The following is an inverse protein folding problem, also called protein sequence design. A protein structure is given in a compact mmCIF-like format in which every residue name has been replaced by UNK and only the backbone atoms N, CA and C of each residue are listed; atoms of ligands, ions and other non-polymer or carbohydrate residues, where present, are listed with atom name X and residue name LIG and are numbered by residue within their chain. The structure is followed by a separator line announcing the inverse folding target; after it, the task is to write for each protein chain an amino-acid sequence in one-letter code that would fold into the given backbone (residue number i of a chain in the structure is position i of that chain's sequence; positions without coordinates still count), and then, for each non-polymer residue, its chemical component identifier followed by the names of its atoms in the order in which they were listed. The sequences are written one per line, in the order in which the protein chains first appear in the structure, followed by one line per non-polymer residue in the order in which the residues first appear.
data_IF_995528806041
#
_entry.id   IF_995528806041
#
_cell.length_a   1.000
_cell.length_b   1.000
_cell.length_c   1.000
_cell.angle_alpha   90.00
_cell.angle_beta   90.00
_cell.angle_gamma   90.00
#
_symmetry.space_group_name_H-M   'P 1'
#
loop_
_entity.id
_entity.type
_entity.pdbx_description
1 polymer ?
#
# COMPACT_ATOMS: atom_id res chain seq x y z
N UNK A 1 -19.57 -28.39 -36.69
CA UNK A 1 -18.53 -27.59 -37.20
C UNK A 1 -19.16 -26.41 -36.59
N UNK A 2 -17.96 -25.58 -35.55
CA UNK A 2 -16.92 -26.49 -34.41
C UNK A 2 -17.65 -25.98 -32.86
N UNK A 3 -17.24 -26.97 -31.67
CA UNK A 3 -17.67 -26.31 -30.92
C UNK A 3 -17.21 -25.23 -30.40
N UNK A 4 -17.66 -23.81 -30.03
CA UNK A 4 -17.27 -22.94 -29.08
C UNK A 4 -16.98 -23.31 -27.71
N UNK A 5 -15.75 -23.57 -27.08
CA UNK A 5 -15.74 -23.83 -25.71
C UNK A 5 -15.68 -22.61 -25.50
N UNK A 6 -16.41 -22.42 -24.48
CA UNK A 6 -16.10 -21.36 -23.40
C UNK A 6 -14.96 -21.64 -22.70
N UNK A 7 -13.96 -21.10 -22.87
CA UNK A 7 -12.88 -21.24 -21.78
C UNK A 7 -13.14 -20.85 -20.63
N UNK A 8 -14.14 -21.47 -19.84
CA UNK A 8 -14.02 -20.47 -18.13
C UNK A 8 -12.04 -20.54 -17.98
N UNK A 9 -11.66 -19.78 -17.79
CA UNK A 9 -10.60 -19.72 -17.01
C UNK A 9 -10.95 -19.81 -15.64
N UNK A 10 -10.67 -21.35 -14.91
CA UNK A 10 -10.68 -22.23 -13.76
C UNK A 10 -9.43 -21.85 -13.33
N UNK A 11 -9.84 -20.70 -12.63
CA UNK A 11 -8.65 -19.72 -11.72
C UNK A 11 -8.88 -20.77 -10.97
N UNK A 12 -8.04 -21.72 -10.31
CA UNK A 12 -7.85 -22.78 -9.33
C UNK A 12 -7.13 -21.64 -8.20
N UNK A 13 -8.34 -21.42 -7.33
CA UNK A 13 -8.55 -20.15 -6.56
C UNK A 13 -7.42 -21.52 -5.00
N UNK A 14 -6.69 -21.56 -5.15
CA UNK A 14 -5.92 -21.73 -3.75
C UNK A 14 -6.18 -20.77 -3.14
N UNK A 15 -7.33 -20.69 -2.82
CA UNK A 15 -7.70 -19.62 -1.49
C UNK A 15 -6.79 -19.56 -0.68
N UNK A 16 -5.43 -19.41 -0.96
CA UNK A 16 -4.69 -18.27 0.42
C UNK A 16 -5.31 -17.42 0.41
N UNK A 17 -5.83 -17.13 1.91
CA UNK A 17 -6.49 -16.09 2.33
C UNK A 17 -5.23 -15.30 2.86
N UNK A 18 -4.31 -15.05 2.00
CA UNK A 18 -3.53 -13.49 2.35
C UNK A 18 -4.57 -12.38 2.50
N UNK A 19 -4.85 -12.41 4.49
CA UNK A 19 -5.43 -11.18 4.19
C UNK A 19 -4.91 -10.63 3.77
N UNK A 20 -4.77 -9.20 3.32
CA UNK A 20 -3.98 -7.90 3.44
C UNK A 20 -4.78 -7.63 5.18
N UNK A 21 -3.85 -7.74 5.85
CA UNK A 21 -3.97 -7.42 7.55
C UNK A 21 -4.59 -5.64 7.21
N UNK A 22 -5.38 -5.04 7.68
CA UNK A 22 -5.72 -3.75 7.59
C UNK A 22 -5.21 -3.83 9.34
N UNK A 23 -4.04 -3.45 9.20
CA UNK A 23 -3.39 -3.30 10.58
C UNK A 23 -3.36 -1.81 11.45
N UNK A 24 -4.32 -2.12 12.60
CA UNK A 24 -4.59 -0.83 13.34
C UNK A 24 -3.02 -0.74 14.40
N UNK A 25 -1.87 0.29 14.10
CA UNK A 25 -0.65 -0.28 15.13
C UNK A 25 -1.37 0.68 16.31
N UNK A 26 -0.50 0.12 17.76
CA UNK A 26 -0.56 0.90 18.92
C UNK A 26 0.95 1.43 19.00
N UNK A 27 0.21 2.22 18.07
CA UNK A 27 2.04 3.80 18.69
C UNK A 27 2.32 4.75 19.60
N UNK A 28 3.14 4.45 20.12
CA UNK A 28 3.65 5.24 20.90
C UNK A 28 4.78 6.06 20.74
N UNK A 29 4.82 7.73 21.20
CA UNK A 29 5.51 8.44 19.98
C UNK A 29 6.50 8.82 21.37
N UNK A 30 7.89 9.10 20.57
CA UNK A 30 9.00 9.46 21.14
C UNK A 30 9.65 10.67 20.34
N UNK A 31 9.72 11.40 21.42
CA UNK A 31 10.58 12.51 20.70
C UNK A 31 12.28 12.59 21.29
N UNK A 32 12.94 13.23 20.27
CA UNK A 32 14.24 13.21 20.91
C UNK A 32 14.66 14.23 21.60
N UNK A 33 15.27 13.44 22.95
CA UNK A 33 15.26 14.13 24.02
C UNK A 33 17.49 14.50 24.05
N UNK A 34 17.29 15.33 23.17
CA UNK A 34 19.14 15.66 23.56
C UNK A 34 19.56 16.00 24.81
N UNK A 35 18.53 15.92 26.25
CA UNK A 35 19.06 15.59 27.52
C UNK A 35 18.46 14.81 28.11
N UNK A 36 17.73 13.37 27.80
CA UNK A 36 17.50 12.01 28.31
C UNK A 36 19.12 11.56 29.16
N UNK A 37 18.92 11.32 30.38
CA UNK A 37 19.43 10.32 30.99
C UNK A 37 20.10 9.54 30.70
N UNK A 38 21.42 9.19 30.48
CA UNK A 38 22.42 7.81 29.62
C UNK A 38 21.76 7.10 28.91
N UNK A 39 21.04 6.35 29.01
CA UNK A 39 20.48 5.30 28.81
C UNK A 39 19.76 5.08 27.21
N UNK A 40 18.74 6.42 26.59
CA UNK A 40 18.40 6.57 25.31
C UNK A 40 18.72 7.14 24.14
N UNK A 41 19.85 7.64 24.18
CA UNK A 41 20.60 8.63 23.17
C UNK A 41 21.33 8.01 22.25
N UNK A 42 21.34 6.51 22.17
CA UNK A 42 22.65 6.25 21.08
C UNK A 42 22.04 5.50 19.80
N UNK A 43 20.91 4.93 19.56
CA UNK A 43 20.32 4.60 18.16
C UNK A 43 18.93 5.46 17.68
N UNK A 44 19.87 6.74 17.22
CA UNK A 44 18.50 7.47 16.42
C UNK A 44 19.14 7.38 14.81
N UNK A 45 18.02 7.21 13.66
CA UNK A 45 18.56 7.15 12.50
C UNK A 45 19.34 8.32 11.90
N UNK A 46 18.38 9.82 11.85
CA UNK A 46 19.31 11.22 11.51
C UNK A 46 18.72 12.28 12.64
N UNK A 47 19.42 13.06 13.69
CA UNK A 47 19.04 14.07 14.64
C UNK A 47 18.38 14.74 13.75
N UNK A 48 18.52 15.16 12.29
CA UNK A 48 17.23 16.24 11.53
C UNK A 48 16.59 15.67 11.91
N UNK A 49 15.49 14.58 12.00
CA UNK A 49 14.37 13.83 12.26
C UNK A 49 13.96 13.68 13.87
N UNK A 50 13.57 15.10 14.34
CA UNK A 50 13.29 15.03 15.64
C UNK A 50 12.17 14.04 16.71
N UNK A 51 11.31 13.22 15.99
CA UNK A 51 10.18 12.44 15.88
C UNK A 51 10.45 11.45 15.52
N UNK A 52 9.94 9.99 16.34
CA UNK A 52 10.04 8.73 16.00
C UNK A 52 8.75 8.59 16.30
N UNK A 53 7.60 7.34 15.69
CA UNK A 53 6.39 6.24 16.50
C UNK A 53 7.17 4.82 16.45
N UNK A 54 7.07 4.29 17.35
CA UNK A 54 7.26 2.61 17.15
C UNK A 54 5.91 2.30 16.60
N UNK A 55 6.19 1.04 15.35
CA UNK A 55 4.77 0.24 14.78
C UNK A 55 5.49 -0.68 15.04
N UNK A 56 4.77 -1.57 15.83
CA UNK A 56 4.55 -3.32 16.23
C UNK A 56 3.69 -3.79 15.60
N UNK A 57 3.69 -4.67 14.47
CA UNK A 57 2.97 -5.64 13.46
C UNK A 57 2.70 -6.47 13.97
N UNK A 58 1.63 -6.91 14.23
CA UNK A 58 1.28 -8.34 14.91
C UNK A 58 1.13 -9.56 14.47
N UNK A 59 2.18 -10.22 14.53
CA UNK A 59 2.53 -11.95 13.69
C UNK A 59 1.25 -12.60 13.69
N UNK A 60 0.30 -12.38 14.55
CA UNK A 60 -1.22 -13.78 14.29
C UNK A 60 -1.95 -13.48 13.25
N UNK A 61 -1.68 -12.00 12.92
CA UNK A 61 -2.01 -11.84 10.87
C UNK A 61 -1.48 -12.11 10.09
N UNK A 62 -0.64 -12.50 10.31
CA UNK A 62 0.78 -13.55 9.26
C UNK A 62 0.59 -14.62 8.88
N UNK A 63 -0.15 -15.51 8.02
CA UNK A 63 -0.09 -16.74 8.28
C UNK A 63 1.21 -17.38 7.84
N UNK A 64 2.46 -16.72 7.20
CA UNK A 64 3.62 -17.49 6.88
C UNK A 64 4.62 -16.43 7.08
N UNK A 65 5.69 -17.10 7.37
CA UNK A 65 7.01 -15.97 7.09
C UNK A 65 6.90 -15.46 5.61
N UNK A 66 7.12 -14.05 5.69
CA UNK A 66 7.09 -13.17 4.44
C UNK A 66 8.51 -12.38 4.19
N UNK A 67 8.92 -11.84 2.80
CA UNK A 67 10.08 -11.48 2.63
C UNK A 67 9.74 -9.88 1.57
N UNK A 68 10.31 -8.65 1.65
CA UNK A 68 9.91 -7.80 0.92
C UNK A 68 8.99 -7.63 1.02
N UNK A 69 7.84 -7.47 1.65
CA UNK A 69 6.30 -7.24 1.50
C UNK A 69 5.66 -6.50 1.94
N UNK A 70 5.03 -5.80 0.94
CA UNK A 70 4.46 -4.31 1.19
C UNK A 70 3.50 -4.73 2.15
N UNK A 71 3.28 -3.73 3.50
CA UNK A 71 2.11 -4.01 4.42
C UNK A 71 1.82 -2.38 4.41
N UNK A 72 0.25 -2.32 4.61
CA UNK A 72 -0.42 -1.12 5.22
C UNK A 72 -0.53 -0.97 6.27
N UNK A 73 -0.12 0.61 6.65
CA UNK A 73 0.05 0.89 7.92
C UNK A 73 -1.17 2.09 7.76
N UNK A 74 -2.73 1.91 8.38
CA UNK A 74 -3.83 2.34 8.50
C UNK A 74 -3.83 3.22 9.54
N UNK A 75 -3.49 4.72 9.65
CA UNK A 75 -3.63 5.66 11.04
C UNK A 75 -4.80 6.56 10.73
N UNK A 76 -5.88 6.50 11.60
CA UNK A 76 -7.13 7.18 11.19
C UNK A 76 -7.44 8.79 11.34
N UNK A 77 -6.26 9.25 12.24
CA UNK A 77 -5.88 10.08 12.44
C UNK A 77 -4.72 10.11 13.92
N UNK A 78 -3.67 11.28 13.87
CA UNK A 78 -2.52 11.50 14.78
C UNK A 78 -2.66 12.96 14.74
N UNK A 79 -1.88 13.62 16.17
CA UNK A 79 -2.15 14.63 16.84
C UNK A 79 -0.72 15.05 16.54
N UNK A 80 0.33 14.01 16.67
CA UNK A 80 1.93 14.63 16.12
C UNK A 80 1.90 14.77 14.86
N UNK A 81 1.53 13.54 13.74
CA UNK A 81 1.77 14.06 12.41
C UNK A 81 1.17 15.35 12.17
N UNK A 82 -0.14 15.27 12.68
CA UNK A 82 -0.95 16.51 12.29
C UNK A 82 -0.19 18.13 12.32
N UNK A 83 0.74 17.59 13.46
CA UNK A 83 1.32 19.19 14.43
C UNK A 83 2.88 19.57 14.00
N UNK A 84 3.46 18.37 13.13
CA UNK A 84 4.67 18.54 13.28
C UNK A 84 5.29 17.68 12.07
N UNK A 85 4.45 16.62 11.20
CA UNK A 85 4.88 16.72 9.63
C UNK A 85 4.93 17.79 8.66
N UNK A 86 5.38 17.57 7.69
CA UNK A 86 5.18 18.63 6.84
C UNK A 86 3.74 18.29 5.99
N UNK A 87 2.73 19.16 5.36
CA UNK A 87 1.93 19.57 5.27
C UNK A 87 1.27 17.95 4.19
N UNK A 88 2.47 17.86 3.68
CA UNK A 88 2.35 16.54 2.09
C UNK A 88 2.97 15.65 2.16
N UNK A 89 3.22 15.54 3.74
CA UNK A 89 4.14 14.31 4.25
C UNK A 89 5.37 13.82 3.63
N UNK A 90 5.85 14.62 3.39
CA UNK A 90 7.41 14.47 2.62
C UNK A 90 8.52 13.80 3.18
N UNK A 91 7.96 14.22 4.88
CA UNK A 91 8.72 13.90 5.77
C UNK A 91 8.47 13.00 6.60
N UNK A 92 7.87 11.61 5.78
CA UNK A 92 7.51 10.86 6.73
C UNK A 92 8.77 9.40 6.03
N UNK A 93 9.47 8.64 7.18
CA UNK A 93 9.72 7.72 6.71
C UNK A 93 10.31 6.50 7.53
N UNK A 94 9.81 5.23 7.05
CA UNK A 94 9.81 4.21 7.78
C UNK A 94 11.60 3.66 7.63
N UNK A 95 11.86 3.29 8.73
CA UNK A 95 13.35 2.67 9.27
C UNK A 95 13.25 1.24 10.04
N UNK A 96 14.21 0.52 9.31
CA UNK A 96 14.16 -0.95 10.06
C UNK A 96 14.72 -0.95 11.53
N UNK A 97 13.25 -1.02 12.22
CA UNK A 97 13.94 -1.66 13.90
C UNK A 97 15.34 -1.91 14.33
N UNK A 98 15.36 -2.98 14.13
CA UNK A 98 16.60 -3.99 14.57
C UNK A 98 17.76 -3.40 14.32
N UNK A 99 18.44 -2.58 13.24
CA UNK A 99 19.61 -1.84 12.73
C UNK A 99 19.34 -0.23 13.28
N UNK A 100 17.98 -0.11 13.00
CA UNK A 100 17.94 2.08 12.75
C UNK A 100 18.45 2.76 11.90
N UNK A 101 18.88 1.64 10.89
CA UNK A 101 20.16 2.41 9.48
C UNK A 101 18.95 2.02 8.57
N UNK A 102 18.23 1.36 8.53
CA UNK A 102 17.81 0.49 7.02
C UNK A 102 16.48 1.35 6.38
N UNK A 103 16.42 2.45 5.68
CA UNK A 103 15.03 2.94 5.25
C UNK A 103 14.53 1.49 4.12
N UNK A 104 13.23 2.05 4.73
CA UNK A 104 12.45 0.64 3.88
C UNK A 104 11.52 1.73 2.68
N UNK A 105 11.62 1.12 1.52
CA UNK A 105 10.80 1.88 0.78
C UNK A 105 9.26 1.91 1.27
N UNK A 106 8.64 2.92 0.79
CA UNK A 106 7.41 3.13 0.87
C UNK A 106 6.55 4.39 0.00
N UNK A 107 5.06 3.75 0.17
CA UNK A 107 4.12 4.72 -0.61
C UNK A 107 3.27 4.87 -0.02
N UNK A 108 3.06 6.35 -0.02
CA UNK A 108 1.85 7.12 0.51
C UNK A 108 0.40 7.00 -0.12
N UNK A 109 -0.50 6.26 0.09
CA UNK A 109 -1.77 6.81 -0.80
C UNK A 109 -2.37 7.94 -0.05
N UNK A 110 -2.13 7.79 1.64
CA UNK A 110 -3.00 9.37 1.73
C UNK A 110 -2.22 9.92 2.97
N UNK A 111 -1.69 11.22 3.02
CA UNK A 111 -1.59 11.89 4.28
C UNK A 111 -2.43 13.11 4.47
N UNK A 112 -3.30 13.17 5.55
CA UNK A 112 -4.07 14.66 5.55
C UNK A 112 -3.25 15.22 6.65
N UNK A 113 -2.56 16.39 6.61
CA UNK A 113 -1.78 17.69 7.62
C UNK A 113 -2.54 17.81 8.33
N UNK A 114 -3.87 18.00 8.50
CA UNK A 114 -4.60 18.72 9.17
C UNK A 114 -4.93 17.58 10.38
N UNK A 115 -4.98 16.04 10.01
CA UNK A 115 -5.82 15.25 11.04
C UNK A 115 -4.44 14.28 11.46
N UNK A 116 -3.67 14.05 10.64
CA UNK A 116 -2.47 13.00 10.80
C UNK A 116 -2.86 11.50 10.38
N UNK A 117 -4.52 11.65 9.61
CA UNK A 117 -4.71 10.55 8.97
C UNK A 117 -3.83 10.00 7.89
N UNK A 118 -2.94 8.98 8.05
CA UNK A 118 -2.16 8.03 7.25
C UNK A 118 -2.73 7.10 6.52
N UNK A 119 -2.33 6.94 5.28
CA UNK A 119 -2.86 5.44 4.61
C UNK A 119 -1.20 5.07 3.69
N UNK A 120 -0.31 4.61 4.36
CA UNK A 120 1.39 4.30 4.23
C UNK A 120 1.04 2.56 3.91
N UNK A 121 1.87 2.12 2.46
CA UNK A 121 2.22 1.10 1.95
C UNK A 121 3.86 0.87 2.01
N UNK A 122 4.69 0.23 3.19
CA UNK A 122 5.75 -0.08 3.41
C UNK A 122 5.94 -1.86 3.13
N UNK A 123 7.48 -1.55 2.50
CA UNK A 123 7.80 -2.77 1.80
C UNK A 123 8.45 -3.54 3.29
N UNK A 124 8.14 -4.41 3.90
CA UNK A 124 9.03 -4.54 4.99
C UNK A 124 10.09 -6.08 5.04
N UNK A 125 11.30 -5.87 4.82
CA UNK A 125 12.26 -6.71 4.69
C UNK A 125 12.11 -8.27 4.98
N UNK A 126 11.49 -8.40 6.09
CA UNK A 126 11.03 -9.96 7.04
C UNK A 126 9.86 -9.33 7.81
N UNK A 127 8.91 -10.05 7.60
CA UNK A 127 7.22 -10.36 8.42
C UNK A 127 7.36 -11.80 9.15
N UNK A 128 7.59 -12.14 9.84
CA UNK A 128 7.24 -13.77 10.65
C UNK A 128 5.74 -13.74 11.22
N UNK A 129 5.94 -14.97 10.96
CA UNK A 129 4.58 -15.57 11.00
C UNK A 129 4.21 -16.01 13.10
N UNK A 130 5.29 -15.88 13.84
CA UNK A 130 5.69 -16.51 15.38
C UNK A 130 6.16 -15.19 16.11
N UNK A 131 6.39 -14.23 15.74
CA UNK A 131 6.87 -12.66 16.35
C UNK A 131 6.85 -11.40 15.36
N UNK A 132 6.23 -10.52 16.38
CA UNK A 132 5.82 -9.54 16.21
C UNK A 132 7.36 -8.84 15.05
N UNK A 133 6.57 -8.18 14.42
CA UNK A 133 7.65 -7.26 13.68
C UNK A 133 7.30 -5.76 13.86
N UNK A 134 8.59 -5.12 14.37
CA UNK A 134 8.78 -3.76 14.80
C UNK A 134 9.49 -3.14 13.55
N UNK A 135 8.94 -1.64 12.99
CA UNK A 135 9.32 -0.49 11.94
C UNK A 135 9.16 0.94 13.21
N UNK A 136 10.30 1.62 12.89
CA UNK A 136 10.15 2.96 13.41
C UNK A 136 9.50 4.04 12.39
N UNK A 137 8.81 4.85 12.14
CA UNK A 137 8.15 5.74 11.63
C UNK A 137 8.62 7.23 12.13
N UNK A 138 9.61 7.92 11.38
CA UNK A 138 10.19 9.19 11.79
C UNK A 138 9.78 10.11 11.05
N UNK A 139 9.56 11.53 11.45
CA UNK A 139 8.97 12.56 10.89
C UNK A 139 9.41 13.89 11.58
N UNK A 140 9.30 15.01 11.06
CA UNK A 140 8.96 16.49 11.47
C UNK A 140 10.34 16.75 10.63
N UNK A 141 11.01 16.74 9.67
CA UNK A 141 12.01 17.08 9.10
C UNK A 141 11.69 18.32 8.15
N UNK A 142 11.48 19.37 8.52
CA UNK A 142 10.35 20.56 8.21
C UNK A 142 11.87 20.93 6.71
N UNK A 143 12.63 20.10 5.97
CA UNK A 143 13.24 20.84 5.11
C UNK A 143 14.16 19.51 4.38
N UNK A 144 13.72 18.12 4.52
CA UNK A 144 13.73 17.12 3.56
C UNK A 144 12.98 17.23 2.67
N UNK A 145 13.26 16.71 1.64
CA UNK A 145 12.19 16.31 0.20
C UNK A 145 11.55 14.97 0.49
N UNK A 146 10.68 14.69 -0.27
CA UNK A 146 10.30 13.41 -0.49
C UNK A 146 11.03 12.23 0.08
N UNK A 147 10.70 11.32 1.07
CA UNK A 147 11.02 10.35 0.92
C UNK A 147 10.71 9.17 0.41
N UNK A 148 9.26 9.10 -0.01
CA UNK A 148 8.63 7.79 -0.65
C UNK A 148 9.62 7.19 -2.17
N UNK A 149 9.23 5.64 -2.26
CA UNK A 149 9.92 5.02 -3.33
C UNK A 149 8.78 4.31 -3.74
N UNK A 150 7.85 4.59 -4.90
CA UNK A 150 6.45 4.22 -4.82
C UNK A 150 6.74 3.08 -5.66
N UNK A 151 7.55 2.97 -6.80
CA UNK A 151 8.02 1.71 -7.56
C UNK A 151 9.05 0.45 -6.37
N UNK A 152 9.55 1.38 -5.69
CA UNK A 152 10.37 0.30 -4.83
C UNK A 152 9.97 -0.49 -3.62
N UNK A 153 8.72 0.15 -3.72
CA UNK A 153 7.63 -0.34 -2.35
C UNK A 153 7.21 -1.60 -3.06
N UNK A 154 6.78 -1.72 -4.44
CA UNK A 154 5.99 -3.17 -4.99
C UNK A 154 6.63 -3.72 -5.86
N UNK A 155 7.89 -4.41 -5.30
CA UNK A 155 8.80 -5.43 -5.85
C UNK A 155 8.29 -6.10 -6.93
N UNK A 156 9.38 -6.72 -7.55
CA UNK A 156 9.44 -7.24 -9.46
C UNK A 156 8.62 -8.06 -9.20
N UNK A 157 7.84 -8.69 -8.34
CA UNK A 157 6.66 -9.79 -8.24
C UNK A 157 4.91 -9.28 -8.24
N UNK A 158 5.03 -8.38 -8.48
CA UNK A 158 3.84 -7.21 -8.18
C UNK A 158 3.74 -6.65 -10.63
N UNK A 159 2.74 -7.19 -10.72
CA UNK A 159 2.75 -6.97 -12.17
C UNK A 159 1.93 -5.68 -12.63
N UNK A 160 0.95 -5.09 -11.51
CA UNK A 160 0.47 -4.00 -11.68
C UNK A 160 -0.44 -3.89 -10.54
N UNK A 161 -0.35 -2.74 -9.66
CA UNK A 161 -1.09 -1.99 -8.75
C UNK A 161 -1.53 -1.03 -8.78
N UNK A 162 -3.04 -0.92 -8.69
CA UNK A 162 -3.71 0.27 -8.90
C UNK A 162 -4.60 0.25 -7.38
N UNK A 163 -4.47 1.72 -7.07
CA UNK A 163 -4.96 2.17 -5.97
C UNK A 163 -6.88 2.54 -5.93
N UNK A 164 -6.62 3.23 -7.02
CA UNK A 164 -7.85 4.24 -7.39
C UNK A 164 -8.35 4.98 -6.87
N UNK A 165 -7.61 5.74 -6.45
CA UNK A 165 -7.34 7.03 -5.42
C UNK A 165 -7.34 8.39 -6.71
N UNK A 166 -6.99 8.11 -7.71
CA UNK A 166 -7.31 9.10 -8.95
C UNK A 166 -8.70 9.93 -9.22
N UNK A 167 -9.31 11.19 -8.73
CA UNK A 167 -10.10 11.22 -8.85
C UNK A 167 -10.83 11.60 -10.32
N UNK A 168 -10.35 11.84 -11.38
CA UNK A 168 -10.72 11.67 -13.06
C UNK A 168 -9.44 10.98 -13.77
N UNK A 169 -9.44 10.04 -14.31
CA UNK A 169 -8.82 9.97 -15.72
C UNK A 169 -8.06 8.83 -15.76
N UNK A 170 -6.72 8.67 -16.06
CA UNK A 170 -5.82 7.37 -15.88
C UNK A 170 -5.63 7.07 -14.42
N UNK A 171 -5.75 5.62 -14.16
CA UNK A 171 -5.32 5.11 -12.72
C UNK A 171 -4.01 4.42 -13.05
N UNK A 172 -3.40 4.94 -12.26
CA UNK A 172 -1.80 5.46 -12.29
C UNK A 172 -1.54 3.58 -11.44
N UNK A 173 -0.49 2.92 -12.26
CA UNK A 173 0.46 1.72 -11.73
C UNK A 173 1.30 2.17 -10.53
N UNK A 174 1.54 1.55 -9.65
CA UNK A 174 2.27 2.36 -8.62
C UNK A 174 4.24 0.92 -9.15
N UNK A 175 3.53 0.45 -9.62
CA UNK A 175 4.31 -0.77 -9.85
C UNK A 175 5.72 0.25 -11.18
N UNK A 176 7.38 -0.12 -11.18
CA UNK A 176 7.49 -0.20 -12.07
C UNK A 176 7.38 -0.59 -13.96
N UNK A 177 6.11 -0.99 -13.49
CA UNK A 177 5.69 -1.42 -14.60
C UNK A 177 4.80 -1.01 -15.99
N UNK A 178 4.32 0.20 -15.08
CA UNK A 178 3.38 1.54 -15.11
C UNK A 178 2.37 0.98 -16.64
N UNK A 179 1.66 -0.07 -16.36
CA UNK A 179 0.80 -0.54 -16.75
C UNK A 179 -0.48 0.22 -16.43
N UNK A 180 -0.96 1.49 -16.75
CA UNK A 180 -2.13 2.31 -16.34
C UNK A 180 -2.90 1.78 -16.88
N UNK A 181 -3.82 1.88 -15.86
CA UNK A 181 -5.26 2.10 -16.94
C UNK A 181 -6.01 3.64 -17.46
N UNK A 182 -6.59 2.88 -18.83
CA UNK A 182 -7.24 4.05 -19.41
C UNK A 182 -8.73 3.91 -18.94
N UNK A 183 -9.89 4.91 -18.70
CA UNK A 183 -10.85 4.54 -18.29
C UNK A 183 -11.89 4.77 -19.41
N UNK A 184 -12.99 4.04 -19.50
CA UNK A 184 -14.17 4.27 -20.50
C UNK A 184 -15.17 4.08 -19.66
N UNK A 185 -16.63 5.12 -20.32
CA UNK A 185 -17.77 5.16 -19.69
C UNK A 185 -18.42 6.12 -18.61
N UNK A 186 -16.73 7.11 -18.88
CA UNK A 186 -16.97 7.48 -17.23
C UNK A 186 -16.66 6.78 -15.72
N UNK A 187 -16.38 6.33 -15.44
CA UNK A 187 -16.47 5.67 -14.02
C UNK A 187 -16.30 6.89 -13.02
N UNK A 188 -17.28 6.82 -11.76
CA UNK A 188 -17.31 7.59 -11.14
C UNK A 188 -16.17 7.24 -10.14
N UNK A 189 -14.96 8.20 -10.11
CA UNK A 189 -13.48 8.10 -9.44
C UNK A 189 -13.34 8.45 -7.99
N UNK A 190 -12.67 7.68 -7.21
CA UNK A 190 -12.37 8.50 -5.78
C UNK A 190 -13.38 8.48 -5.04
N UNK A 191 -14.56 7.44 -5.15
CA UNK A 191 -15.47 7.16 -3.98
C UNK A 191 -14.56 6.24 -3.17
N UNK A 192 -15.61 6.59 -2.10
CA UNK A 192 -14.92 5.72 -0.32
C UNK A 192 -14.67 4.53 -0.73
N UNK A 193 -13.83 4.09 -0.63
CA UNK A 193 -13.05 2.73 -0.48
C UNK A 193 -13.20 1.91 0.63
N UNK A 194 -12.14 0.76 0.82
CA UNK A 194 -12.00 0.06 2.24
C UNK A 194 -10.81 0.40 3.02
N UNK A 195 -9.56 1.20 1.93
CA UNK A 195 -8.43 1.35 2.74
C UNK A 195 -8.39 2.83 2.17
N UNK A 196 -8.57 3.60 1.14
CA UNK A 196 -8.73 4.97 0.73
C UNK A 196 -9.91 5.58 -0.33
N UNK A 197 -9.15 5.14 -1.47
CA UNK A 197 -10.17 5.73 -2.80
C UNK A 197 -10.77 4.32 -3.16
N UNK A 198 -12.20 4.32 -4.24
CA UNK A 198 -11.76 3.54 -4.75
C UNK A 198 -12.68 3.67 -5.94
N UNK A 199 -12.67 3.00 -7.01
CA UNK A 199 -14.25 3.63 -8.38
C UNK A 199 -14.89 2.75 -8.33
N UNK A 200 -16.29 3.55 -8.52
CA UNK A 200 -17.53 2.90 -9.17
C UNK A 200 -17.90 2.48 -10.33
N UNK A 201 -18.49 1.76 -10.71
CA UNK A 201 -18.72 1.36 -12.18
C UNK A 201 -20.34 1.17 -12.21
N UNK A 202 -21.06 1.71 -13.01
CA UNK A 202 -22.30 1.96 -13.01
C UNK A 202 -23.44 0.53 -13.60
N UNK A 203 -22.16 -0.27 -14.29
CA UNK A 203 -22.94 -1.65 -15.10
C UNK A 203 -23.15 -1.47 -16.35
N UNK A 204 -23.29 -0.44 -16.81
CA UNK A 204 -23.74 0.02 -18.42
C UNK A 204 -22.45 -0.52 -19.05
N UNK A 205 -21.48 0.64 -18.92
CA UNK A 205 -20.46 0.81 -20.40
C UNK A 205 -18.91 0.32 -19.09
N UNK A 206 -18.59 1.11 -17.78
CA UNK A 206 -17.40 1.54 -17.36
C UNK A 206 -16.34 0.22 -16.94
N UNK A 207 -15.43 0.53 -17.15
CA UNK A 207 -14.31 -0.01 -17.19
C UNK A 207 -13.19 0.70 -17.52
N UNK A 208 -11.91 0.14 -16.70
CA UNK A 208 -10.34 0.30 -17.39
C UNK A 208 -9.81 -0.52 -17.95
N UNK A 209 -9.04 -0.27 -19.06
CA UNK A 209 -8.21 -1.09 -19.99
C UNK A 209 -6.72 -0.65 -19.56
N UNK A 210 -6.50 -1.85 -19.18
CA UNK A 210 -4.64 -1.89 -18.71
C UNK A 210 -4.25 -2.31 -19.86
N UNK A 211 -2.91 -2.08 -20.48
CA UNK A 211 -2.00 -2.52 -21.32
C UNK A 211 -1.34 -4.22 -21.08
N UNK A 212 -1.09 -5.11 -21.78
CA UNK A 212 -1.30 -6.06 -21.99
C UNK A 212 0.04 -6.43 -20.46
N UNK A 213 -0.79 -7.09 -19.47
CA UNK A 213 0.29 -7.24 -18.39
C UNK A 213 0.54 -9.23 -18.29
N UNK A 214 -0.48 -9.48 -19.24
CA UNK A 214 0.31 -11.02 -19.33
C UNK A 214 0.94 -10.84 -20.64
N UNK A 215 2.50 -10.92 -20.41
CA UNK A 215 3.09 -11.30 -21.42
C UNK A 215 3.88 -12.56 -21.46
N UNK A 216 4.37 -13.29 -20.03
CA UNK A 216 5.50 -14.43 -20.22
C UNK A 216 4.92 -14.97 -19.15
N UNK A 217 4.07 -14.79 -18.15
CA UNK A 217 3.66 -15.29 -17.03
C UNK A 217 2.69 -16.67 -17.28
N UNK A 218 2.95 -18.06 -16.58
CA UNK A 218 2.51 -19.20 -16.86
C UNK A 218 1.61 -19.66 -14.99
N UNK A 219 1.44 -18.76 -14.86
CA UNK A 219 0.64 -18.31 -13.42
C UNK A 219 0.67 -17.19 -12.72
N UNK A 220 -0.45 -16.97 -12.08
CA UNK A 220 -0.65 -15.34 -11.40
C UNK A 220 -1.22 -15.54 -10.20
N UNK A 221 -1.36 -14.90 -9.24
CA UNK A 221 -2.81 -14.25 -8.48
C UNK A 221 -2.94 -12.57 -8.92
N UNK A 222 -4.60 -12.49 -8.45
CA UNK A 222 -5.16 -11.44 -8.48
C UNK A 222 -5.68 -11.33 -7.03
N UNK A 223 -5.29 -9.87 -6.35
CA UNK A 223 -6.52 -9.75 -5.31
C UNK A 223 -7.19 -8.20 -5.36
N UNK A 224 -8.66 -7.81 -4.81
CA UNK A 224 -8.59 -6.49 -4.86
C UNK A 224 -10.16 -6.55 -3.70
N UNK A 225 -10.58 -5.09 -3.34
CA UNK A 225 -11.80 -5.01 -2.39
C UNK A 225 -12.36 -4.78 -3.74
N UNK A 226 -13.83 -5.73 -3.17
CA UNK A 226 -14.72 -5.34 -4.30
C UNK A 226 -15.59 -5.55 -3.18
N UNK A 227 -16.88 -4.20 -3.36
CA UNK A 227 -18.08 -3.91 -3.33
C UNK A 227 -18.85 -4.16 -4.30
N UNK A 228 -19.74 -5.58 -4.13
CA UNK A 228 -20.66 -6.00 -5.65
C UNK A 228 -21.72 -4.95 -5.56
N UNK A 229 -22.25 -4.86 -6.56
CA UNK A 229 -23.73 -3.70 -6.52
C UNK A 229 -24.44 -5.45 -7.89
N UNK A 230 -25.53 -5.20 -7.43
CA UNK A 230 -26.56 -6.48 -8.27
C UNK A 230 -26.83 -6.09 -9.59
N UNK A 231 -26.30 -7.36 -10.43
CA UNK A 231 -26.18 -7.47 -11.56
C UNK A 231 -24.47 -7.54 -11.80
N UNK A 232 -23.72 -7.16 -11.35
CA UNK A 232 -22.38 -7.64 -10.98
C UNK A 232 -22.53 -8.96 -11.92
N UNK A 233 -21.32 -8.57 -12.67
CA UNK A 233 -21.32 -10.82 -13.63
C UNK A 233 -19.16 -10.48 -13.51
N UNK A 234 -18.49 -9.63 -14.09
CA UNK A 234 -17.14 -9.91 -13.95
C UNK A 234 -16.53 -8.83 -13.05
N UNK A 235 -15.52 -8.88 -12.63
CA UNK A 235 -14.00 -7.80 -12.25
C UNK A 235 -13.24 -8.11 -12.77
N UNK A 236 -12.48 -8.41 -13.63
CA UNK A 236 -11.65 -8.73 -14.31
C UNK A 236 -12.22 -9.70 -15.94
N UNK A 237 -11.84 -9.35 -16.81
CA UNK A 237 -12.17 -9.76 -17.90
C UNK A 237 -11.27 -9.47 -19.17
N UNK A 238 -10.50 -10.99 -19.84
CA UNK A 238 -9.60 -10.99 -20.89
C UNK A 238 -10.48 -10.52 -22.28
N UNK A 239 -10.40 -9.62 -23.00
CA UNK A 239 -11.09 -9.84 -24.43
C UNK A 239 -9.98 -9.66 -25.68
N UNK A 240 -10.20 -11.12 -26.18
CA UNK A 240 -9.45 -11.85 -27.28
C UNK A 240 -9.82 -11.29 -28.47
N UNK A 241 -9.24 -9.65 -29.09
CA UNK A 241 -9.40 -9.38 -30.25
C UNK A 241 -8.61 -10.89 -31.46
N UNK A 242 -10.00 -11.20 -32.04
CA UNK A 242 -9.93 -12.26 -32.71
C UNK A 242 -9.67 -11.27 -34.41
#
# INVERSE_FOLDING_TARGET
MHNDVNKKIIASAMMFILVVVLFFPVMHSQENRANALPLDNTNWWDTTWPYRKLITIDHTNVASDLTNFPVVINISQDTDLATRAQDDGDDIAFILYSDNTTQLNHELELFNGTTGRTVAWVNVTSLSATQDTKIWMYYGNETCSNQQNIEGTWGPSFLAVHHLEETTGTAYDSTAHHNDGTPYGNPNQDVTGNIDGADSFDGINDHFILPQVYSMQSQFTMEAWIYPQTGARYFVSQWNNY
#
